data_IF_478554273461
#
_entry.id   IF_478554273461
#
_cell.length_a   1.000
_cell.length_b   1.000
_cell.length_c   1.000
_cell.angle_alpha   90.00
_cell.angle_beta   90.00
_cell.angle_gamma   90.00
#
_symmetry.space_group_name_H-M   'P 1'
#
loop_
_entity.id
_entity.type
_entity.pdbx_description
1 polymer ?
#
# COMPACT_ATOMS: atom_id res chain seq x y z
N UNK A 1 -17.62 8.32 9.60
CA UNK A 1 -17.02 8.83 7.71
C UNK A 1 -16.22 9.44 8.58
N UNK A 2 -14.97 8.98 9.05
CA UNK A 2 -13.91 10.17 9.29
C UNK A 2 -13.32 10.55 8.00
N UNK A 3 -13.43 11.61 7.35
CA UNK A 3 -13.49 12.43 6.27
C UNK A 3 -11.25 12.23 5.68
N UNK A 4 -10.78 11.67 6.36
CA UNK A 4 -8.99 11.56 6.82
C UNK A 4 -8.52 11.01 5.34
N UNK A 5 -7.83 11.41 4.42
CA UNK A 5 -7.37 11.14 3.41
C UNK A 5 -6.03 10.54 3.91
N UNK A 6 -5.28 9.60 3.52
CA UNK A 6 -4.12 9.57 4.14
C UNK A 6 -3.48 8.97 2.38
N UNK A 7 -1.85 10.11 2.54
CA UNK A 7 -1.68 9.77 0.88
C UNK A 7 0.04 8.78 1.78
N UNK A 8 0.57 7.93 1.00
CA UNK A 8 2.22 7.56 1.39
C UNK A 8 2.77 8.19 0.46
N UNK A 9 3.95 8.68 1.53
CA UNK A 9 4.99 9.71 0.95
C UNK A 9 6.31 9.26 0.39
N UNK A 10 6.81 8.51 2.08
CA UNK A 10 8.10 7.82 1.53
C UNK A 10 8.26 5.78 2.64
N UNK A 11 9.15 5.33 2.18
CA UNK A 11 9.38 4.26 3.04
C UNK A 11 10.86 4.29 3.03
N UNK A 12 11.67 4.08 3.96
CA UNK A 12 13.26 4.34 4.34
C UNK A 12 13.61 3.90 5.76
N UNK A 13 14.40 2.88 5.78
CA UNK A 13 15.06 2.29 7.12
C UNK A 13 14.15 2.46 8.21
N UNK A 14 13.44 0.80 7.93
CA UNK A 14 12.24 0.97 8.95
C UNK A 14 10.84 1.86 8.71
N UNK A 15 10.98 2.99 8.54
CA UNK A 15 9.93 3.71 8.47
C UNK A 15 8.99 3.79 7.51
N UNK A 16 7.50 3.79 7.58
CA UNK A 16 6.61 4.02 6.36
C UNK A 16 6.48 5.51 6.86
N UNK A 17 6.33 6.44 5.92
CA UNK A 17 5.97 8.28 5.76
C UNK A 17 4.42 8.27 5.45
N UNK A 18 3.63 8.88 5.65
CA UNK A 18 1.96 9.15 4.92
C UNK A 18 2.01 10.71 5.49
N UNK A 19 1.06 11.38 4.70
CA UNK A 19 0.34 13.14 4.60
C UNK A 19 -1.36 12.08 5.69
N UNK A 20 -1.62 12.79 5.90
CA UNK A 20 -2.75 12.97 6.67
C UNK A 20 -3.51 14.25 6.63
N UNK A 21 -4.82 14.19 5.89
CA UNK A 21 -5.82 15.23 5.06
C UNK A 21 -6.89 15.76 5.32
N UNK A 22 -7.23 16.61 5.57
CA UNK A 22 -9.30 16.24 5.66
C UNK A 22 -9.37 16.52 7.46
N UNK A 23 -8.83 15.81 8.26
CA UNK A 23 -9.35 16.44 9.94
C UNK A 23 -10.16 17.48 10.65
N UNK A 24 -9.97 18.69 9.47
CA UNK A 24 -10.55 19.85 9.83
C UNK A 24 -9.65 20.88 10.71
N UNK A 25 -8.26 20.47 11.18
CA UNK A 25 -7.68 21.36 11.64
C UNK A 25 -7.28 20.50 12.85
N UNK A 26 -8.13 19.33 13.20
CA UNK A 26 -7.76 19.04 14.45
C UNK A 26 -6.53 17.95 14.14
N UNK A 27 -5.89 17.55 15.18
CA UNK A 27 -4.47 16.69 15.03
C UNK A 27 -5.48 15.13 15.45
N UNK A 28 -4.88 14.19 14.45
CA UNK A 28 -5.61 12.93 14.46
C UNK A 28 -5.22 11.88 15.20
N UNK A 29 -6.10 11.20 15.70
CA UNK A 29 -5.24 10.03 16.68
C UNK A 29 -5.58 9.17 15.30
N UNK A 30 -4.65 8.55 15.49
CA UNK A 30 -4.28 7.18 14.59
C UNK A 30 -3.27 6.05 15.36
N UNK A 31 -4.44 4.78 15.31
CA UNK A 31 -4.16 3.64 15.47
C UNK A 31 -3.30 2.84 14.88
N UNK A 32 -2.18 1.93 14.94
CA UNK A 32 -1.81 1.32 13.80
C UNK A 32 -1.56 0.01 14.21
N UNK A 33 -2.26 -0.92 13.92
CA UNK A 33 -2.04 -2.45 13.84
C UNK A 33 -1.56 -3.29 13.09
N UNK A 34 -0.44 -4.53 13.95
CA UNK A 34 -0.18 -5.56 13.25
C UNK A 34 -0.87 -6.93 13.28
N UNK A 35 -1.51 -7.66 12.91
CA UNK A 35 -1.86 -9.04 13.52
C UNK A 35 -2.65 -8.85 14.61
N UNK A 36 -3.56 -7.32 14.89
CA UNK A 36 -4.07 -6.72 15.94
C UNK A 36 -3.28 -6.55 17.25
N UNK A 37 -2.24 -6.57 17.27
CA UNK A 37 -1.44 -5.82 17.88
C UNK A 37 -0.73 -4.75 17.88
N UNK A 38 -0.86 -3.65 18.41
CA UNK A 38 -0.65 -2.08 18.37
C UNK A 38 1.04 -2.38 17.96
N UNK A 39 1.14 -1.37 17.42
CA UNK A 39 2.69 -0.83 16.23
C UNK A 39 3.10 0.33 17.78
N UNK A 40 4.14 -0.07 18.08
CA UNK A 40 4.80 1.35 18.90
C UNK A 40 5.64 2.25 17.83
N UNK A 41 5.39 3.45 18.91
CA UNK A 41 6.66 4.81 18.32
C UNK A 41 5.43 5.27 16.99
N UNK A 42 4.36 4.86 17.07
CA UNK A 42 3.75 5.96 15.74
C UNK A 42 3.50 7.46 16.16
N UNK A 43 4.30 8.13 15.29
CA UNK A 43 3.95 9.63 15.46
C UNK A 43 2.79 10.33 14.29
N UNK A 44 2.28 11.22 14.94
CA UNK A 44 1.46 12.18 13.90
C UNK A 44 1.80 13.58 14.11
N UNK A 45 2.27 14.65 13.35
CA UNK A 45 2.79 16.04 13.30
C UNK A 45 2.55 16.65 12.71
N UNK A 46 2.00 17.73 12.47
CA UNK A 46 1.99 19.27 12.55
C UNK A 46 2.81 19.54 11.13
N UNK A 47 2.41 19.61 9.96
CA UNK A 47 3.42 19.87 8.60
C UNK A 47 3.70 21.52 8.71
N UNK A 48 5.11 22.38 8.93
CA UNK A 48 4.83 23.84 9.00
C UNK A 48 4.30 24.14 7.36
N UNK A 49 3.76 25.17 7.39
CA UNK A 49 3.30 26.13 6.41
C UNK A 49 2.60 25.18 5.42
N UNK A 50 1.46 24.23 5.83
CA UNK A 50 0.99 23.72 5.15
C UNK A 50 -0.37 22.81 5.88
N UNK A 51 -1.47 22.49 5.02
CA UNK A 51 -2.55 22.08 5.51
C UNK A 51 -2.12 20.75 5.44
N UNK A 52 -2.26 19.77 6.42
CA UNK A 52 -2.16 18.66 6.66
C UNK A 52 -1.37 17.90 7.95
N UNK A 53 -0.78 16.68 8.19
CA UNK A 53 -0.01 16.15 8.92
C UNK A 53 0.84 14.69 8.69
N UNK A 54 1.73 14.92 9.31
CA UNK A 54 2.61 14.05 8.60
C UNK A 54 2.79 12.57 9.46
N UNK A 55 2.21 11.60 9.20
CA UNK A 55 2.32 9.94 9.95
C UNK A 55 3.58 9.51 9.66
N UNK A 56 4.32 8.91 10.83
CA UNK A 56 5.39 8.25 11.13
C UNK A 56 4.95 6.73 11.42
N UNK A 57 4.89 5.72 10.95
CA UNK A 57 5.08 4.56 11.64
C UNK A 57 6.05 3.39 11.59
N UNK A 58 6.65 3.54 12.49
CA UNK A 58 8.44 2.37 12.52
C UNK A 58 7.12 1.06 11.99
N UNK A 59 7.77 0.00 11.12
CA UNK A 59 7.78 -1.26 11.12
C UNK A 59 8.15 -2.01 11.87
N UNK A 60 7.82 -2.62 12.48
CA UNK A 60 7.66 -3.57 13.76
C UNK A 60 8.32 -4.90 13.31
N UNK A 61 9.62 -5.53 13.67
CA UNK A 61 10.34 -6.57 13.45
C UNK A 61 9.34 -7.50 12.91
N UNK A 62 8.11 -8.01 13.47
CA UNK A 62 7.25 -9.25 13.64
C UNK A 62 6.46 -9.13 12.09
N UNK A 63 6.73 -7.91 11.60
CA UNK A 63 5.88 -7.07 10.23
C UNK A 63 6.76 -7.54 8.94
N UNK A 64 8.25 -8.00 9.04
CA UNK A 64 8.81 -8.72 8.34
C UNK A 64 9.70 -10.30 8.06
N UNK A 65 8.21 -10.30 7.64
CA UNK A 65 8.47 -12.06 7.42
C UNK A 65 8.12 -12.23 6.14
N UNK A 66 7.95 -13.50 5.82
CA UNK A 66 7.78 -14.33 4.05
C UNK A 66 6.31 -14.34 3.72
N UNK A 67 5.96 -13.77 2.33
CA UNK A 67 4.73 -13.66 2.49
C UNK A 67 4.57 -11.75 2.51
N UNK A 68 2.96 -11.45 2.51
CA UNK A 68 2.61 -10.44 2.52
C UNK A 68 2.18 -10.33 4.09
N UNK A 69 2.88 -9.01 4.35
CA UNK A 69 2.00 -8.79 5.83
C UNK A 69 1.20 -7.25 5.28
N UNK A 70 0.65 -6.78 6.60
CA UNK A 70 -0.43 -5.71 6.42
C UNK A 70 -0.46 -5.09 7.98
N UNK A 71 -0.24 -3.94 7.67
CA UNK A 71 -0.56 -3.27 8.72
C UNK A 71 -1.68 -2.46 8.38
N UNK A 72 -2.42 -2.21 9.52
CA UNK A 72 -3.75 -1.58 9.53
C UNK A 72 -3.75 -0.53 9.90
N UNK A 73 -4.04 0.71 9.38
CA UNK A 73 -4.07 1.79 10.01
C UNK A 73 -5.70 2.58 9.94
N UNK A 74 -6.06 3.55 11.57
CA UNK A 74 -7.09 3.16 11.67
C UNK A 74 -7.39 4.58 12.81
N UNK A 75 -8.84 5.10 12.24
CA UNK A 75 -8.84 6.57 13.26
C UNK A 75 -8.64 5.69 14.82
N UNK A 76 -7.86 6.29 15.83
CA UNK A 76 -8.42 5.74 17.47
C UNK A 76 -9.81 5.84 17.96
N UNK A 77 -10.26 7.14 17.75
CA UNK A 77 -11.57 7.66 18.14
C UNK A 77 -12.79 6.70 17.40
N UNK A 78 -12.89 6.47 16.23
CA UNK A 78 -13.88 6.10 15.60
C UNK A 78 -13.90 4.50 15.53
N UNK A 79 -12.32 3.55 15.47
CA UNK A 79 -11.61 2.02 14.77
C UNK A 79 -12.20 2.26 13.11
N UNK A 80 -12.40 2.99 12.98
CA UNK A 80 -12.58 3.78 11.22
C UNK A 80 -11.15 3.30 10.40
N UNK A 81 -11.54 2.46 9.84
CA UNK A 81 -10.07 2.26 8.49
C UNK A 81 -9.47 3.45 7.84
N UNK A 82 -8.51 3.64 7.98
CA UNK A 82 -8.64 5.12 7.24
C UNK A 82 -6.90 4.36 5.93
N UNK A 83 -6.65 3.34 6.24
CA UNK A 83 -5.65 2.92 5.06
C UNK A 83 -4.95 2.03 5.51
N UNK A 84 -4.14 1.13 4.64
CA UNK A 84 -2.98 0.14 4.96
C UNK A 84 -1.80 0.35 4.57
N UNK A 85 -0.25 -0.11 5.22
CA UNK A 85 0.72 -0.63 4.74
C UNK A 85 0.74 -2.18 4.41
N UNK A 86 1.37 -2.19 2.97
CA UNK A 86 1.39 -3.67 2.95
C UNK A 86 3.23 -3.84 2.59
N UNK A 87 3.47 -4.90 3.43
CA UNK A 87 5.41 -5.52 3.38
C UNK A 87 5.10 -7.00 2.38
N UNK A 88 5.88 -6.60 1.53
CA UNK A 88 6.23 -8.20 0.72
C UNK A 88 7.94 -8.79 1.03
N UNK A 89 7.80 -9.73 1.24
CA UNK A 89 9.25 -10.33 1.39
C UNK A 89 9.54 -11.82 1.48
N UNK A 90 10.23 -12.46 1.15
CA UNK A 90 10.47 -13.82 0.60
C UNK A 90 10.58 -13.98 -0.55
N UNK A 91 10.50 -14.90 -1.10
CA UNK A 91 11.04 -15.74 -2.67
C UNK A 91 10.00 -15.95 -3.73
N UNK A 92 8.66 -16.19 -2.94
CA UNK A 92 7.36 -16.79 -3.28
C UNK A 92 6.73 -15.69 -4.51
N UNK A 93 6.38 -13.80 -4.43
CA UNK A 93 6.32 -13.19 -4.81
C UNK A 93 6.60 -12.53 -6.48
N UNK A 94 7.85 -12.49 -6.66
CA UNK A 94 8.27 -12.82 -8.04
C UNK A 94 8.34 -13.81 -8.54
N UNK A 95 8.36 -15.08 -8.62
CA UNK A 95 8.72 -16.01 -9.94
C UNK A 95 6.91 -16.52 -10.58
N UNK A 96 6.15 -16.51 -9.36
CA UNK A 96 5.03 -16.89 -9.68
C UNK A 96 4.05 -16.07 -10.77
N UNK A 97 4.41 -14.73 -9.84
CA UNK A 97 3.83 -13.70 -11.16
C UNK A 97 4.49 -13.61 -12.38
N UNK A 98 5.36 -13.68 -12.25
CA UNK A 98 6.60 -13.55 -13.42
C UNK A 98 6.12 -14.45 -14.21
N UNK A 99 5.88 -16.14 -14.04
CA UNK A 99 5.33 -17.04 -14.86
C UNK A 99 4.15 -16.45 -15.53
N UNK A 100 2.97 -16.11 -14.51
CA UNK A 100 1.84 -15.55 -14.74
C UNK A 100 1.47 -14.57 -16.24
N UNK A 101 2.14 -13.75 -15.51
CA UNK A 101 2.59 -12.43 -16.85
C UNK A 101 3.23 -13.07 -18.51
N UNK A 102 4.25 -13.70 -18.03
CA UNK A 102 5.21 -14.56 -19.61
C UNK A 102 3.68 -15.30 -19.94
N UNK A 103 2.57 -15.64 -19.16
CA UNK A 103 1.80 -16.83 -19.96
C UNK A 103 0.36 -15.43 -20.53
N UNK A 104 0.66 -15.19 -19.77
CA UNK A 104 -0.56 -13.99 -20.33
C UNK A 104 -0.30 -13.14 -21.72
N UNK A 105 1.59 -12.81 -21.69
CA UNK A 105 2.49 -12.51 -22.71
C UNK A 105 1.79 -13.66 -24.12
N UNK A 106 2.46 -14.60 -24.19
CA UNK A 106 2.39 -15.84 -25.04
C UNK A 106 1.02 -16.14 -25.53
N UNK A 107 -0.09 -16.13 -24.64
CA UNK A 107 -1.63 -15.92 -25.14
C UNK A 107 -2.09 -14.49 -25.89
N UNK A 108 -1.75 -13.24 -25.48
CA UNK A 108 -1.52 -12.45 -26.59
C UNK A 108 -0.72 -12.35 -27.58
N UNK A 109 0.25 -12.91 -27.79
CA UNK A 109 0.86 -12.95 -28.87
C UNK A 109 0.34 -13.98 -30.03
N UNK A 110 -0.56 -15.07 -29.26
CA UNK A 110 -0.64 -15.51 -30.18
C UNK A 110 -2.27 -15.49 -30.69
N UNK A 111 -3.37 -14.38 -30.03
CA UNK A 111 -3.97 -13.61 -30.67
C UNK A 111 -3.73 -12.86 -31.18
N UNK A 112 -2.39 -12.15 -31.16
CA UNK A 112 -1.95 -10.87 -32.09
C UNK A 112 -1.76 -11.22 -33.36
N UNK A 113 -0.99 -12.68 -33.49
CA UNK A 113 -0.86 -13.18 -35.02
C UNK A 113 -2.22 -13.54 -35.49
N UNK A 114 -3.19 -14.60 -35.09
CA UNK A 114 -3.84 -14.47 -35.84
C UNK A 114 -4.92 -13.45 -36.16
N UNK A 115 -4.74 -12.53 -35.40
CA UNK A 115 -5.83 -11.35 -35.62
C UNK A 115 -4.67 -10.66 -37.15
N UNK A 116 -3.44 -10.64 -37.15
CA UNK A 116 -2.28 -10.19 -37.82
C UNK A 116 -2.99 -10.95 -39.49
N UNK A 117 -3.17 -12.26 -39.43
CA UNK A 117 -3.41 -13.08 -40.50
C UNK A 117 -4.59 -13.01 -40.75
N UNK A 118 -5.63 -12.84 -40.43
CA UNK A 118 -7.19 -12.67 -40.22
C UNK A 118 -7.38 -10.76 -41.07
N UNK A 119 -6.09 -9.68 -41.15
CA UNK A 119 -6.38 -9.06 -41.91
C UNK A 119 -5.43 -9.01 -43.00
N UNK A 120 -4.80 -9.98 -43.16
CA UNK A 120 -4.25 -10.15 -44.80
C UNK A 120 -5.48 -11.23 -45.22
N UNK A 121 -5.92 -11.76 -44.71
CA UNK A 121 -6.67 -12.72 -45.17
C UNK A 121 -8.15 -12.15 -46.05
N UNK A 122 -8.14 -10.79 -45.29
CA UNK A 122 -9.89 -10.33 -45.36
C UNK A 122 -9.78 -8.83 -46.12
N UNK A 123 -8.55 -8.31 -46.28
CA UNK A 123 -8.50 -7.18 -46.90
C UNK A 123 -8.14 -7.30 -48.07
#
# INVERSE_FOLDING_TARGET
MTNLTLTKTKFQQGVWEGLLSGSGGALPKVDVTHQGTSVADVTVEVIPDRTGFALRVPIPPEAIADGMQTLLIADADTDEQIGTITLMAGEALADDMRVEVDLLRAELDMLKRAFRRHCLETG
#
